data_IF_670244422697
#
_entry.id   IF_670244422697
#
_cell.length_a   1.000
_cell.length_b   1.000
_cell.length_c   1.000
_cell.angle_alpha   90.00
_cell.angle_beta   90.00
_cell.angle_gamma   90.00
#
_symmetry.space_group_name_H-M   'P 1'
#
loop_
_entity.id
_entity.type
_entity.pdbx_description
1 polymer ?
#
# COMPACT_ATOMS: atom_id res chain seq x y z
N UNK A 1 9.43 19.62 49.93
CA UNK A 1 9.26 18.59 48.59
C UNK A 1 9.70 18.44 47.58
N UNK A 2 11.01 18.37 46.81
CA UNK A 2 11.59 19.21 46.15
C UNK A 2 11.12 17.93 44.98
N UNK A 3 10.64 18.89 44.28
CA UNK A 3 9.81 18.17 42.92
C UNK A 3 11.38 17.99 42.05
N UNK A 4 11.86 16.80 41.92
CA UNK A 4 12.75 16.04 41.18
C UNK A 4 11.99 16.38 39.61
N UNK A 5 13.15 17.46 38.82
CA UNK A 5 12.60 17.49 37.64
C UNK A 5 13.44 16.36 36.96
N UNK A 6 13.12 15.26 36.99
CA UNK A 6 13.56 13.90 35.99
C UNK A 6 13.69 14.58 34.72
N UNK A 7 15.34 14.47 33.94
CA UNK A 7 15.41 14.81 32.76
C UNK A 7 14.26 13.74 31.93
N UNK A 8 13.36 14.68 31.00
CA UNK A 8 12.29 13.55 30.06
C UNK A 8 13.71 13.21 29.07
N UNK A 9 14.13 11.86 28.84
CA UNK A 9 14.97 11.56 27.70
C UNK A 9 14.34 12.10 26.49
N UNK A 10 14.85 12.32 25.25
CA UNK A 10 14.64 12.88 23.89
C UNK A 10 13.32 11.43 23.91
N UNK A 11 12.04 11.39 23.65
CA UNK A 11 11.41 10.41 22.86
C UNK A 11 12.65 10.06 21.82
N UNK A 12 12.92 8.79 21.52
CA UNK A 12 13.53 8.50 19.94
C UNK A 12 12.40 8.61 19.31
N UNK A 13 12.52 9.51 17.83
CA UNK A 13 11.95 9.17 16.96
C UNK A 13 11.07 7.77 17.02
N UNK A 14 9.69 7.78 17.07
CA UNK A 14 8.82 6.71 16.77
C UNK A 14 8.97 5.54 15.22
N UNK A 15 9.53 4.79 15.84
CA UNK A 15 9.65 3.96 14.43
C UNK A 15 8.70 3.71 13.45
N UNK A 16 9.15 3.59 12.28
CA UNK A 16 8.09 3.34 11.68
C UNK A 16 7.40 2.09 11.82
N UNK A 17 6.06 1.97 11.50
CA UNK A 17 5.49 0.66 11.38
C UNK A 17 6.10 -0.38 10.26
N UNK A 18 6.20 -1.24 10.84
CA UNK A 18 7.01 -2.63 10.06
C UNK A 18 5.44 -2.98 8.83
N UNK A 19 6.40 -2.89 7.61
CA UNK A 19 5.45 -2.69 6.07
C UNK A 19 5.18 -1.39 6.00
N UNK A 20 5.63 -0.19 6.47
CA UNK A 20 5.87 1.14 5.89
C UNK A 20 6.04 1.45 4.84
N UNK A 21 7.63 0.54 4.71
CA UNK A 21 8.20 1.00 3.96
C UNK A 21 7.59 0.52 2.60
N UNK A 22 6.61 -0.29 2.09
CA UNK A 22 5.70 -0.55 1.21
C UNK A 22 5.42 0.55 0.25
N UNK A 23 4.59 1.21 1.34
CA UNK A 23 3.29 1.93 1.03
C UNK A 23 3.64 2.63 -0.50
N UNK A 24 5.24 3.55 -0.11
CA UNK A 24 4.82 4.34 -1.25
C UNK A 24 5.66 3.43 -2.46
N UNK A 25 6.34 2.49 -2.16
CA UNK A 25 6.30 1.35 -3.50
C UNK A 25 5.16 0.40 -4.00
N UNK A 26 4.63 0.41 -3.34
CA UNK A 26 2.85 -0.18 -4.19
C UNK A 26 2.21 1.24 -4.24
N UNK A 27 2.00 2.42 -4.10
CA UNK A 27 1.30 3.57 -4.54
C UNK A 27 1.68 3.84 -5.80
N UNK A 28 3.18 4.12 -5.93
CA UNK A 28 3.61 4.48 -7.52
C UNK A 28 3.08 3.35 -8.51
N UNK A 29 3.65 2.17 -8.05
CA UNK A 29 3.35 0.95 -8.68
C UNK A 29 1.98 0.58 -9.29
N UNK A 30 1.12 1.03 -8.57
CA UNK A 30 -0.21 1.32 -8.31
C UNK A 30 -0.82 2.32 -10.03
N UNK A 31 0.28 3.59 -9.30
CA UNK A 31 -0.50 4.50 -10.45
C UNK A 31 0.17 4.61 -11.85
N UNK A 32 1.87 4.16 -11.97
CA UNK A 32 2.50 3.82 -13.27
C UNK A 32 1.97 2.01 -13.93
N UNK A 33 2.13 1.31 -13.46
CA UNK A 33 1.21 -0.09 -13.98
C UNK A 33 0.42 -0.89 -13.06
N UNK A 34 -0.52 -0.01 -12.87
CA UNK A 34 -1.44 -0.52 -12.44
C UNK A 34 -2.52 -1.59 -12.97
N UNK A 35 -3.10 -1.25 -14.10
CA UNK A 35 -3.46 -2.46 -14.74
C UNK A 35 -2.74 -3.09 -15.31
N UNK A 36 -1.69 -4.02 -14.63
CA UNK A 36 -0.75 -4.94 -14.50
C UNK A 36 -0.93 -5.57 -12.97
N UNK A 37 -1.45 -4.79 -12.25
CA UNK A 37 -1.81 -5.48 -10.92
C UNK A 37 -0.29 -5.97 -10.11
N UNK A 38 0.86 -5.26 -10.60
CA UNK A 38 2.07 -5.12 -9.83
C UNK A 38 2.14 -5.06 -8.50
N UNK A 39 1.35 -3.82 -8.14
CA UNK A 39 1.34 -3.60 -6.78
C UNK A 39 0.81 -4.10 -5.64
N UNK A 40 -0.20 -5.02 -6.15
CA UNK A 40 -0.84 -6.11 -5.39
C UNK A 40 0.45 -7.52 -5.16
N UNK A 41 1.00 -7.42 -5.71
CA UNK A 41 2.45 -8.50 -5.72
C UNK A 41 3.52 -8.10 -4.21
N UNK A 42 3.65 -6.58 -3.97
CA UNK A 42 4.15 -5.97 -3.29
C UNK A 42 3.76 -6.20 -2.02
N UNK A 43 1.99 -6.35 -1.92
CA UNK A 43 1.44 -6.82 -0.50
C UNK A 43 1.44 -8.01 -0.08
N UNK A 44 1.62 -8.57 -1.24
CA UNK A 44 1.57 -10.15 -0.61
C UNK A 44 0.11 -10.73 -1.48
N UNK A 45 -0.75 -9.93 -2.20
CA UNK A 45 -1.87 -10.29 -3.08
C UNK A 45 -1.68 -10.43 -4.02
N UNK A 46 -1.40 -12.54 -4.01
CA UNK A 46 -0.70 -12.71 -5.11
C UNK A 46 -2.31 -13.29 -5.95
N UNK A 47 -3.11 -13.73 -5.62
CA UNK A 47 -4.44 -13.93 -5.99
C UNK A 47 -5.22 -12.62 -7.01
N UNK A 48 -4.88 -11.34 -6.55
CA UNK A 48 -5.65 -10.20 -6.85
C UNK A 48 -4.82 -9.72 -7.99
N UNK A 49 -2.88 -9.68 -7.94
CA UNK A 49 -2.73 -9.23 -8.62
C UNK A 49 -2.15 -10.66 -10.01
N UNK A 50 -2.56 -11.52 -9.75
CA UNK A 50 -3.43 -12.78 -10.96
C UNK A 50 -4.23 -12.63 -11.90
N UNK A 51 -5.29 -11.80 -10.59
CA UNK A 51 -6.22 -11.63 -11.59
C UNK A 51 -6.68 -10.41 -12.72
N UNK A 52 -5.70 -9.32 -11.80
CA UNK A 52 -5.66 -8.12 -13.01
C UNK A 52 -4.56 -8.11 -14.42
N UNK A 53 -3.51 -8.88 -13.91
CA UNK A 53 -2.91 -9.43 -15.08
C UNK A 53 -3.83 -10.34 -15.84
N UNK A 54 -4.40 -11.54 -15.70
CA UNK A 54 -4.84 -12.72 -16.54
C UNK A 54 -6.43 -11.61 -17.44
N UNK A 55 -6.98 -11.03 -16.56
CA UNK A 55 -7.94 -10.01 -16.78
C UNK A 55 -7.39 -8.96 -18.53
N UNK A 56 -6.15 -8.13 -18.38
CA UNK A 56 -5.41 -7.57 -18.89
C UNK A 56 -4.94 -8.06 -20.07
N UNK A 57 -4.14 -8.97 -19.94
CA UNK A 57 -3.57 -9.96 -20.90
C UNK A 57 -4.39 -10.75 -21.70
N UNK A 58 -5.69 -11.90 -21.44
CA UNK A 58 -6.51 -12.53 -21.95
C UNK A 58 -7.44 -11.71 -22.84
N UNK A 59 -7.53 -10.24 -22.24
CA UNK A 59 -8.65 -9.65 -23.02
C UNK A 59 -7.80 -8.60 -23.99
N UNK A 60 -6.43 -9.47 -24.36
CA UNK A 60 -5.91 -8.46 -25.51
C UNK A 60 -5.53 -7.05 -25.14
N UNK A 61 -5.79 -6.66 -23.79
CA UNK A 61 -5.71 -5.30 -23.06
C UNK A 61 -7.02 -4.26 -23.89
N UNK A 62 -8.20 -4.90 -23.74
CA UNK A 62 -9.45 -4.61 -23.90
C UNK A 62 -9.94 -4.16 -22.45
N UNK A 63 -9.71 -4.69 -21.37
CA UNK A 63 -10.32 -4.48 -19.98
C UNK A 63 -8.86 -3.85 -19.14
N UNK A 64 -7.91 -3.71 -19.72
CA UNK A 64 -6.73 -2.76 -19.11
C UNK A 64 -6.85 -1.63 -18.72
N UNK A 65 -7.93 -0.95 -19.68
CA UNK A 65 -8.16 0.32 -19.00
C UNK A 65 -9.09 0.23 -17.75
N UNK A 66 -9.29 -0.73 -17.33
CA UNK A 66 -10.67 -0.99 -16.34
C UNK A 66 -9.37 -1.43 -14.86
N UNK A 67 -8.95 -1.91 -15.26
CA UNK A 67 -8.40 -2.55 -14.26
C UNK A 67 -6.94 -1.48 -13.95
N UNK A 68 -6.31 -0.54 -15.03
CA UNK A 68 -5.75 0.84 -14.63
C UNK A 68 -6.75 2.15 -13.78
N UNK A 69 -7.76 2.02 -14.09
CA UNK A 69 -8.76 3.14 -12.99
C UNK A 69 -8.55 2.16 -11.57
N UNK A 70 -8.35 1.11 -11.24
CA UNK A 70 -8.96 0.13 -10.34
C UNK A 70 -7.26 0.87 -9.44
N UNK A 71 -6.01 0.51 -10.06
CA UNK A 71 -4.80 0.50 -9.77
C UNK A 71 -4.56 1.99 -9.61
N UNK A 72 -4.73 3.11 -10.13
CA UNK A 72 -5.03 4.14 -10.44
C UNK A 72 -5.44 4.90 -8.70
N UNK A 73 -7.24 4.23 -8.46
CA UNK A 73 -7.52 4.44 -6.91
C UNK A 73 -6.88 3.97 -6.14
N UNK A 74 -6.29 2.81 -5.91
CA UNK A 74 -5.57 2.23 -5.24
C UNK A 74 -4.59 2.73 -5.05
N UNK A 75 -3.63 3.03 -5.99
CA UNK A 75 -2.58 3.90 -5.74
C UNK A 75 -2.92 5.32 -5.03
N UNK A 76 -3.69 6.40 -5.39
CA UNK A 76 -4.17 7.34 -4.55
C UNK A 76 -4.24 6.97 -3.37
N UNK A 77 -5.08 5.68 -2.83
CA UNK A 77 -5.55 5.47 -1.10
C UNK A 77 -4.47 5.12 -0.81
N UNK A 78 -3.31 4.44 -1.22
CA UNK A 78 -2.16 3.92 -0.57
C UNK A 78 -1.65 5.42 -0.08
N UNK A 79 -0.99 6.38 -1.02
CA UNK A 79 -0.27 7.26 -0.93
C UNK A 79 -0.52 8.44 0.04
N UNK A 80 -2.19 8.43 0.09
CA UNK A 80 -2.87 9.20 1.25
C UNK A 80 -3.45 8.70 2.40
N UNK A 81 -2.99 7.41 3.13
CA UNK A 81 -2.79 6.82 3.90
C UNK A 81 -1.70 7.34 5.31
N UNK A 82 -2.02 7.14 6.32
CA UNK A 82 -0.50 7.40 7.03
C UNK A 82 -0.18 5.87 6.94
N UNK A 83 0.84 6.08 7.84
CA UNK A 83 2.17 4.94 7.69
C UNK A 83 1.53 3.60 8.75
N UNK A 84 0.65 4.12 9.43
CA UNK A 84 -0.22 2.95 10.38
C UNK A 84 -0.85 2.47 10.03
N UNK A 85 -2.41 3.57 9.15
CA UNK A 85 -3.15 3.32 8.61
C UNK A 85 -3.01 2.33 7.12
N UNK A 86 -2.12 2.68 6.71
CA UNK A 86 -1.44 1.49 5.56
C UNK A 86 -1.30 -0.10 5.83
N UNK A 87 -0.45 0.31 7.38
CA UNK A 87 0.41 -1.07 7.49
C UNK A 87 -1.18 -2.04 8.41
N UNK A 88 -2.05 -1.20 9.14
CA UNK A 88 -3.28 -1.93 9.60
C UNK A 88 -4.27 -2.53 8.39
N UNK A 89 -4.46 -1.31 7.34
CA UNK A 89 -5.34 -2.61 6.76
C UNK A 89 -4.99 -2.88 5.02
N UNK A 90 -4.00 -2.91 5.15
CA UNK A 90 -3.02 -3.35 3.77
C UNK A 90 -1.84 -4.44 4.09
N UNK A 91 -1.56 -4.48 5.24
CA UNK A 91 -0.10 -5.25 5.62
C UNK A 91 -0.62 -6.58 6.57
N UNK A 92 -1.40 -5.77 7.73
CA UNK A 92 -2.24 -7.34 8.81
C UNK A 92 -3.39 -7.10 8.22
N UNK A 93 -4.61 -6.26 7.90
CA UNK A 93 -5.84 -6.54 7.49
C UNK A 93 -5.67 -7.19 5.99
N UNK A 94 -5.00 -7.74 5.39
CA UNK A 94 -5.02 -8.21 3.72
C UNK A 94 -6.06 -8.00 3.28
N UNK A 95 -6.53 -6.66 3.46
CA UNK A 95 -7.87 -5.99 2.59
C UNK A 95 -6.91 -6.05 0.98
N UNK A 96 -7.32 -7.18 0.08
CA UNK A 96 -7.23 -7.39 -1.25
C UNK A 96 -7.88 -5.96 -2.37
N UNK A 97 -8.62 -5.58 -2.11
CA UNK A 97 -9.55 -4.23 -2.62
C UNK A 97 -9.90 -3.12 -1.91
N UNK A 98 -9.71 -2.22 -2.61
CA UNK A 98 -9.70 -1.11 -1.90
C UNK A 98 -10.09 -0.47 -0.48
#
# INVERSE_FOLDING_TARGET
>A
MSEENVPQEPAAPAAKPAGADKKIVAGILAIVLGALGIHKFILGYTKEGVIMLLVSVLTLGLFAWVMGIIGLVEGIMYLTKSDEEFVATYINGKKGWF
#
